data_IF_092466990827
#
_entry.id   IF_092466990827
#
_cell.length_a   1.000
_cell.length_b   1.000
_cell.length_c   1.000
_cell.angle_alpha   90.00
_cell.angle_beta   90.00
_cell.angle_gamma   90.00
#
_symmetry.space_group_name_H-M   'P 1'
#
loop_
_entity.id
_entity.type
_entity.pdbx_description
1 polymer ?
#
# COMPACT_ATOMS: atom_id res chain seq x y z
N UNK A 1 -13.13 -47.07 71.83
CA UNK A 1 -11.61 -46.94 71.83
C UNK A 1 -11.36 -45.96 70.55
N UNK A 2 -10.71 -44.64 70.58
CA UNK A 2 -9.68 -44.04 69.58
C UNK A 2 -9.90 -43.96 67.85
N UNK A 3 -10.06 -43.01 67.23
CA UNK A 3 -9.74 -42.03 67.48
C UNK A 3 -9.41 -41.10 65.97
N UNK A 4 -9.80 -39.98 65.69
CA UNK A 4 -9.02 -38.97 64.35
C UNK A 4 -10.02 -39.43 63.23
N UNK A 5 -10.58 -38.16 62.63
CA UNK A 5 -10.25 -36.50 62.25
C UNK A 5 -9.66 -36.74 60.62
N UNK A 6 -9.72 -35.46 60.18
CA UNK A 6 -9.28 -35.07 58.71
C UNK A 6 -10.41 -34.97 58.29
N UNK A 7 -11.00 -33.98 57.59
CA UNK A 7 -10.72 -32.74 56.93
C UNK A 7 -10.78 -32.49 55.71
N UNK A 8 -11.77 -31.37 55.35
CA UNK A 8 -11.48 -30.34 54.20
C UNK A 8 -10.96 -30.54 53.10
N UNK A 9 -11.53 -31.02 51.80
CA UNK A 9 -12.02 -29.64 50.72
C UNK A 9 -12.48 -30.50 49.19
N UNK A 10 -13.38 -30.16 48.93
CA UNK A 10 -13.96 -29.74 47.74
C UNK A 10 -13.05 -29.22 46.69
N UNK A 11 -12.07 -29.95 46.13
CA UNK A 11 -11.56 -29.45 44.90
C UNK A 11 -12.23 -28.96 43.98
N UNK A 12 -13.04 -27.63 43.76
CA UNK A 12 -13.00 -26.47 42.63
C UNK A 12 -12.57 -26.81 41.85
N UNK A 13 -12.33 -27.63 40.55
CA UNK A 13 -11.62 -27.60 39.22
C UNK A 13 -11.94 -26.40 38.68
N UNK A 14 -12.28 -24.86 38.75
CA UNK A 14 -12.46 -23.38 37.87
C UNK A 14 -11.89 -23.77 36.81
N UNK A 15 -12.20 -24.55 35.93
CA UNK A 15 -12.16 -24.54 34.03
C UNK A 15 -12.07 -22.97 33.90
N UNK A 16 -11.07 -22.39 34.03
CA UNK A 16 -11.35 -20.78 32.89
C UNK A 16 -11.09 -21.13 31.72
N UNK A 17 -12.09 -20.88 31.30
CA UNK A 17 -12.08 -20.41 29.59
C UNK A 17 -11.65 -19.23 29.36
N UNK A 18 -10.16 -19.55 29.05
CA UNK A 18 -9.76 -18.50 28.76
C UNK A 18 -9.81 -18.40 26.61
N UNK A 19 -11.01 -17.71 26.50
CA UNK A 19 -11.27 -16.77 25.20
C UNK A 19 -9.84 -16.13 24.72
N UNK A 20 -8.89 -16.70 24.50
CA UNK A 20 -7.99 -15.87 23.44
C UNK A 20 -8.62 -15.73 22.67
N UNK A 21 -8.69 -14.02 22.48
CA UNK A 21 -9.01 -13.36 21.19
C UNK A 21 -7.92 -13.85 20.18
N UNK A 22 -8.04 -14.81 19.09
CA UNK A 22 -7.20 -15.11 18.27
C UNK A 22 -7.19 -13.89 17.11
N UNK A 23 -6.46 -12.22 17.33
CA UNK A 23 -6.59 -11.43 16.32
C UNK A 23 -5.88 -12.32 15.33
N UNK A 24 -6.54 -12.54 14.23
CA UNK A 24 -5.85 -12.71 12.90
C UNK A 24 -4.92 -11.25 12.35
N UNK A 25 -3.65 -11.83 12.26
CA UNK A 25 -3.26 -10.32 11.20
C UNK A 25 -4.34 -9.69 10.44
N UNK A 26 -4.78 -8.67 10.96
CA UNK A 26 -5.48 -8.01 9.18
C UNK A 26 -4.55 -8.30 8.35
N UNK A 27 -5.32 -9.06 6.83
CA UNK A 27 -4.81 -8.91 5.68
C UNK A 27 -4.72 -7.79 5.23
N UNK A 28 -3.01 -7.44 5.00
CA UNK A 28 -3.03 -6.34 4.32
C UNK A 28 -3.53 -6.19 2.70
N UNK A 29 -3.71 -4.60 2.36
CA UNK A 29 -3.87 -4.16 1.15
C UNK A 29 -3.35 -4.77 -0.25
N UNK A 30 -2.16 -4.71 0.14
CA UNK A 30 -1.06 -5.61 -0.88
C UNK A 30 -1.50 -7.16 -0.92
N UNK A 31 -1.74 -7.79 0.07
CA UNK A 31 -2.00 -8.98 0.04
C UNK A 31 -3.50 -9.33 -1.03
N UNK A 32 -4.62 -8.40 -0.31
CA UNK A 32 -5.56 -8.47 -0.94
C UNK A 32 -5.89 -8.16 -2.20
N UNK A 33 -5.26 -7.43 -3.01
CA UNK A 33 -5.09 -7.22 -4.32
C UNK A 33 -3.95 -7.98 -4.80
N UNK A 34 -3.05 -9.18 -4.59
CA UNK A 34 -2.39 -10.01 -4.85
C UNK A 34 -0.95 -9.51 -5.00
N UNK A 35 -0.82 -8.59 -4.37
CA UNK A 35 1.06 -8.13 -4.42
C UNK A 35 1.51 -7.42 -5.13
N UNK A 36 2.55 -7.98 -5.12
CA UNK A 36 4.11 -7.48 -5.85
C UNK A 36 4.01 -7.86 -7.64
N UNK A 37 3.19 -9.06 -7.91
CA UNK A 37 2.68 -9.26 -9.45
C UNK A 37 1.49 -8.29 -10.27
N UNK A 38 0.54 -7.91 -9.02
CA UNK A 38 -0.21 -6.76 -9.22
C UNK A 38 -0.20 -5.56 -9.79
N UNK A 39 0.98 -5.26 -8.91
CA UNK A 39 1.38 -3.90 -8.79
C UNK A 39 2.09 -3.90 -9.97
N UNK A 40 3.17 -4.60 -10.58
CA UNK A 40 3.94 -4.54 -11.52
C UNK A 40 2.94 -4.75 -12.76
N UNK A 41 1.82 -5.06 -12.50
CA UNK A 41 1.03 -4.99 -13.63
C UNK A 41 0.17 -3.54 -13.87
N UNK A 42 -0.01 -3.25 -13.19
CA UNK A 42 -0.56 -1.77 -12.68
C UNK A 42 0.22 -0.59 -13.32
N UNK A 43 1.71 -0.77 -13.12
CA UNK A 43 2.65 0.10 -12.69
C UNK A 43 3.13 -0.17 -14.32
N UNK A 44 2.99 -1.35 -15.18
CA UNK A 44 3.77 -1.35 -16.63
C UNK A 44 2.58 -1.10 -17.20
N UNK A 45 1.10 -0.88 -17.02
CA UNK A 45 0.29 -0.43 -17.79
C UNK A 45 -0.15 1.57 -17.86
N UNK A 46 0.26 1.63 -16.11
CA UNK A 46 0.54 2.90 -16.25
C UNK A 46 1.27 3.73 -16.91
N UNK A 47 2.77 3.40 -16.85
CA UNK A 47 3.95 3.77 -17.44
C UNK A 47 4.05 3.87 -19.22
N UNK A 48 2.83 2.85 -19.40
CA UNK A 48 3.15 3.40 -20.73
C UNK A 48 1.79 4.07 -21.14
N UNK A 49 1.14 4.71 -20.72
CA UNK A 49 0.65 5.76 -21.18
C UNK A 49 1.27 7.18 -20.64
N UNK A 50 1.62 7.26 -19.44
CA UNK A 50 2.42 8.51 -18.83
C UNK A 50 3.44 8.86 -19.95
N UNK A 51 4.88 8.15 -20.67
CA UNK A 51 5.28 8.72 -21.40
C UNK A 51 4.81 8.86 -22.76
N UNK A 52 3.51 8.63 -23.27
CA UNK A 52 2.95 8.98 -24.26
C UNK A 52 2.06 10.38 -24.33
N UNK A 53 1.76 10.64 -22.54
CA UNK A 53 1.00 12.22 -23.19
C UNK A 53 1.70 12.74 -23.00
N UNK A 54 0.80 13.87 -23.86
CA UNK A 54 1.44 15.39 -24.49
C UNK A 54 1.34 15.91 -23.34
N UNK A 55 0.94 15.92 -22.51
CA UNK A 55 0.91 17.30 -21.05
C UNK A 55 2.35 17.00 -20.26
N UNK A 56 2.60 15.35 -19.79
CA UNK A 56 3.40 15.08 -18.37
C UNK A 56 4.07 14.17 -19.31
N UNK A 57 4.27 13.75 -20.63
CA UNK A 57 5.90 12.90 -20.64
C UNK A 57 6.35 13.60 -21.04
N UNK A 58 6.65 14.85 -21.64
CA UNK A 58 8.13 15.33 -21.11
C UNK A 58 8.94 15.40 -19.77
N UNK A 59 8.38 15.40 -18.82
CA UNK A 59 8.93 15.25 -17.39
C UNK A 59 9.93 14.21 -17.23
N UNK A 60 9.12 12.91 -17.96
CA UNK A 60 9.87 11.66 -17.96
C UNK A 60 11.11 11.76 -18.45
N UNK A 61 11.64 12.42 -19.65
CA UNK A 61 12.63 12.36 -20.70
C UNK A 61 14.07 12.09 -19.94
N UNK A 62 14.70 10.57 -20.60
CA UNK A 62 15.90 10.30 -20.01
C UNK A 62 15.63 9.62 -18.18
N UNK A 63 14.61 9.38 -18.14
CA UNK A 63 14.08 8.60 -16.73
C UNK A 63 13.94 6.97 -17.36
N UNK A 64 14.86 6.15 -17.47
CA UNK A 64 14.34 5.17 -17.50
C UNK A 64 13.03 3.98 -17.26
N UNK A 65 12.24 3.98 -17.90
CA UNK A 65 10.79 3.04 -17.66
C UNK A 65 10.83 2.07 -16.70
N UNK A 66 11.79 1.60 -16.97
CA UNK A 66 12.11 0.35 -16.04
C UNK A 66 12.51 0.56 -14.31
N UNK A 67 12.91 2.23 -14.37
CA UNK A 67 13.64 2.54 -12.86
C UNK A 67 12.20 3.24 -12.65
N UNK A 68 11.40 4.11 -12.88
CA UNK A 68 10.25 4.96 -12.68
C UNK A 68 8.97 3.72 -11.92
N UNK A 69 9.32 2.40 -13.14
CA UNK A 69 8.04 1.61 -12.88
C UNK A 69 8.54 0.67 -11.50
N UNK A 70 9.55 0.16 -10.90
CA UNK A 70 10.12 -0.61 -9.95
C UNK A 70 9.80 0.42 -8.68
N UNK A 71 10.46 1.89 -8.49
CA UNK A 71 10.30 2.76 -7.53
C UNK A 71 9.03 2.65 -7.80
N UNK A 72 7.54 2.79 -8.60
CA UNK A 72 6.09 3.16 -7.96
C UNK A 72 5.61 2.14 -7.40
N UNK A 73 5.90 0.76 -7.95
CA UNK A 73 5.89 -0.23 -6.51
C UNK A 73 6.21 -0.40 -5.73
N UNK A 74 7.44 -0.25 -5.55
CA UNK A 74 8.28 -0.49 -3.84
C UNK A 74 7.47 0.89 -3.12
N UNK A 75 7.17 1.92 -3.61
CA UNK A 75 6.28 3.04 -2.83
C UNK A 75 5.52 2.46 -2.25
N UNK A 76 4.22 2.47 -3.57
CA UNK A 76 2.93 1.68 -3.51
C UNK A 76 2.99 0.20 -2.68
N UNK A 77 3.87 -0.54 -2.58
CA UNK A 77 3.82 -1.79 -1.75
C UNK A 77 4.16 -0.87 -0.27
N UNK A 78 5.01 -0.53 0.37
CA UNK A 78 5.59 -0.06 1.00
C UNK A 78 3.96 0.77 1.81
N UNK A 79 3.30 1.51 1.10
CA UNK A 79 2.25 2.52 1.95
C UNK A 79 1.20 1.85 1.77
N UNK A 80 0.63 0.64 0.79
CA UNK A 80 -0.45 -0.03 1.32
C UNK A 80 -0.12 -1.89 2.17
N UNK A 81 1.42 -1.24 3.21
CA UNK A 81 1.38 -2.48 3.99
C UNK A 81 1.92 -3.90 3.44
N UNK A 82 2.79 -3.90 2.00
CA UNK A 82 2.94 -4.53 1.71
C UNK A 82 4.49 -5.02 2.61
N UNK A 83 5.59 -6.39 2.32
CA UNK A 83 6.46 -6.26 3.15
C UNK A 83 7.99 -5.43 2.10
N UNK A 84 7.46 -4.46 1.34
CA UNK A 84 8.71 -3.90 0.34
C UNK A 84 9.05 -2.40 1.49
N UNK A 85 10.29 -1.74 1.25
CA UNK A 85 10.71 -0.59 2.09
C UNK A 85 11.11 -0.03 0.60
N UNK A 86 10.59 1.28 0.57
CA UNK A 86 11.14 2.21 -0.12
C UNK A 86 12.50 3.43 -0.48
N UNK A 87 13.25 2.44 -1.21
CA UNK A 87 14.80 3.43 -1.32
C UNK A 87 14.84 4.42 -1.95
N UNK A 88 13.85 4.93 -2.72
CA UNK A 88 14.30 5.62 -3.67
C UNK A 88 14.06 7.52 -2.83
N UNK A 89 14.79 8.50 -3.82
CA UNK A 89 14.83 9.91 -3.25
C UNK A 89 13.38 10.21 -2.57
N UNK A 90 13.53 11.23 -1.27
CA UNK A 90 12.05 11.85 -1.14
C UNK A 90 10.93 12.65 -2.35
N UNK A 91 10.23 12.02 -1.95
CA UNK A 91 9.12 12.63 -2.82
C UNK A 91 9.64 14.58 -3.28
N UNK A 92 9.79 15.26 -2.18
CA UNK A 92 10.49 16.53 -2.21
C UNK A 92 11.53 16.70 -3.44
N UNK A 93 12.80 15.83 -2.80
CA UNK A 93 13.73 15.43 -3.86
C UNK A 93 13.67 14.72 -5.31
N UNK A 94 12.32 13.98 -5.44
CA UNK A 94 12.47 13.76 -6.72
C UNK A 94 11.81 14.34 -7.47
N UNK A 95 10.65 15.63 -6.99
CA UNK A 95 10.00 16.69 -8.30
C UNK A 95 10.25 17.43 -7.79
N UNK A 96 11.50 18.28 -6.90
CA UNK A 96 12.29 19.53 -6.94
C UNK A 96 12.50 20.27 -8.38
N UNK A 97 12.38 21.52 -8.21
CA UNK A 97 12.70 22.49 -9.37
C UNK A 97 11.58 21.68 -10.98
N UNK A 98 10.94 20.70 -10.92
CA UNK A 98 9.80 20.35 -11.61
C UNK A 98 8.56 21.25 -12.14
N UNK A 99 8.56 21.87 -10.90
CA UNK A 99 7.65 23.37 -10.91
C UNK A 99 5.73 22.31 -11.38
N UNK A 100 5.94 21.27 -11.00
CA UNK A 100 4.76 20.90 -11.34
C UNK A 100 3.08 20.73 -10.86
N UNK A 101 2.23 21.31 -11.37
CA UNK A 101 0.91 21.93 -11.37
C UNK A 101 -0.08 20.53 -11.00
N UNK A 102 -0.83 21.16 -10.00
CA UNK A 102 -2.04 20.58 -10.03
C UNK A 102 -2.67 19.57 -11.23
N UNK A 103 -2.72 20.49 -12.24
CA UNK A 103 -3.24 19.19 -13.66
C UNK A 103 -2.20 18.37 -13.95
N UNK A 104 -1.29 18.58 -14.02
CA UNK A 104 0.17 17.69 -14.51
C UNK A 104 -0.23 16.57 -13.35
N UNK A 105 -0.02 16.64 -12.56
CA UNK A 105 -0.08 15.50 -10.87
C UNK A 105 -1.46 15.03 -11.36
N UNK A 106 -2.62 15.41 -11.75
CA UNK A 106 -3.86 14.45 -11.23
C UNK A 106 -4.27 13.79 -13.02
N UNK A 107 -3.28 14.20 -14.30
CA UNK A 107 -3.26 13.38 -15.21
C UNK A 107 -2.46 12.21 -14.86
N UNK A 108 -1.34 12.26 -13.92
CA UNK A 108 -0.69 10.87 -13.42
C UNK A 108 -1.96 10.35 -12.93
N UNK A 109 -2.47 10.52 -12.22
CA UNK A 109 -3.49 10.05 -11.10
C UNK A 109 -4.60 9.14 -11.87
N UNK A 110 -4.90 10.04 -12.81
CA UNK A 110 -5.93 9.35 -13.65
C UNK A 110 -5.49 8.16 -14.41
N UNK A 111 -3.90 8.33 -14.76
CA UNK A 111 -3.34 7.07 -15.69
C UNK A 111 -3.39 6.08 -14.68
N UNK A 112 -2.74 5.91 -13.31
CA UNK A 112 -2.55 4.70 -12.08
C UNK A 112 -4.19 4.54 -12.15
N UNK A 113 -5.34 4.89 -11.95
CA UNK A 113 -6.45 4.67 -11.79
C UNK A 113 -6.78 4.15 -12.80
N UNK A 114 -6.67 4.92 -14.01
CA UNK A 114 -7.16 3.34 -15.22
C UNK A 114 -6.70 2.39 -15.31
N UNK A 115 -5.12 2.48 -15.09
CA UNK A 115 -4.44 0.88 -14.39
C UNK A 115 -5.18 0.04 -13.91
N UNK A 116 -5.20 0.60 -12.98
CA UNK A 116 -5.59 -0.31 -11.53
C UNK A 116 -7.34 -1.07 -12.25
N UNK A 117 -7.77 0.11 -12.61
CA UNK A 117 -9.40 -0.61 -13.32
C UNK A 117 -9.04 -1.60 -14.63
N UNK A 118 -8.07 -1.53 -15.26
CA UNK A 118 -7.73 -2.19 -16.47
C UNK A 118 -7.61 -3.75 -15.83
N UNK A 119 -6.80 -3.73 -14.59
CA UNK A 119 -6.15 -4.63 -13.70
C UNK A 119 -6.81 -5.69 -13.17
N UNK A 120 -8.33 -4.88 -12.84
CA UNK A 120 -9.18 -6.01 -12.37
C UNK A 120 -9.76 -5.59 -10.68
N UNK A 121 -8.65 -4.37 -10.47
CA UNK A 121 -9.37 -3.89 -8.79
C UNK A 121 -10.49 -3.37 -9.05
N UNK A 122 -11.33 -3.82 -7.85
CA UNK A 122 -12.54 -3.16 -7.38
C UNK A 122 -12.02 -1.45 -7.16
N UNK A 123 -13.29 -0.89 -7.28
CA UNK A 123 -13.84 0.27 -6.62
C UNK A 123 -13.08 0.52 -4.92
N UNK A 124 -13.47 -0.46 -4.38
CA UNK A 124 -12.93 -0.39 -2.80
C UNK A 124 -11.36 -0.15 -3.30
N UNK A 125 -10.98 -1.13 -3.61
CA UNK A 125 -9.35 -1.70 -3.65
C UNK A 125 -8.62 -0.17 -4.50
N UNK A 126 -9.49 0.54 -5.42
CA UNK A 126 -8.46 1.34 -5.75
C UNK A 126 -8.71 2.69 -4.70
N UNK A 127 -9.86 2.98 -4.55
CA UNK A 127 -10.04 4.23 -3.71
C UNK A 127 -9.15 3.65 -2.42
N UNK A 128 -9.00 2.63 -1.61
CA UNK A 128 -7.89 2.69 -0.35
C UNK A 128 -6.22 2.61 -0.98
N UNK A 129 -6.02 2.48 -2.09
CA UNK A 129 -4.59 2.65 -2.52
C UNK A 129 -4.43 3.90 -2.56
N UNK A 130 -5.76 5.07 -3.28
CA UNK A 130 -5.67 6.24 -3.83
C UNK A 130 -5.49 7.15 -2.29
N UNK A 131 -6.05 6.90 -1.11
CA UNK A 131 -6.23 7.26 -0.37
C UNK A 131 -5.19 7.41 0.85
N UNK A 132 -3.86 6.18 0.42
CA UNK A 132 -2.67 6.19 0.88
C UNK A 132 -1.73 6.95 -0.11
N UNK A 133 -1.97 6.67 -1.28
CA UNK A 133 -1.37 8.10 -2.30
C UNK A 133 -1.52 9.89 -2.12
N UNK A 134 -2.38 9.75 -1.33
CA UNK A 134 -3.06 11.28 -1.98
C UNK A 134 -2.46 12.05 -1.33
N UNK A 135 -1.65 11.88 0.09
CA UNK A 135 -0.43 12.73 0.57
C UNK A 135 0.62 12.81 -0.29
N UNK A 136 1.51 12.77 -1.11
CA UNK A 136 2.51 12.54 -1.71
C UNK A 136 2.42 13.96 -2.34
N UNK A 137 0.59 14.15 -3.02
CA UNK A 137 0.58 15.41 -3.26
C UNK A 137 1.25 16.72 -3.06
N UNK A 138 1.45 16.80 -1.60
CA UNK A 138 1.79 17.99 -1.19
C UNK A 138 3.47 18.17 -0.90
N UNK A 139 4.14 16.77 -1.33
CA UNK A 139 5.01 16.36 -1.58
C UNK A 139 6.23 16.78 -3.20
N UNK A 140 4.99 16.87 -3.94
CA UNK A 140 5.27 17.15 -5.62
C UNK A 140 4.43 18.29 -6.17
N UNK A 141 3.37 18.79 -5.97
CA UNK A 141 3.12 19.85 -6.65
C UNK A 141 3.62 21.43 -6.21
N UNK A 142 4.00 22.35 -7.08
CA UNK A 142 4.89 23.45 -6.87
C UNK A 142 5.88 23.87 -6.02
N UNK A 143 6.89 22.59 -6.26
CA UNK A 143 8.42 22.40 -6.06
C UNK A 143 9.12 23.04 -7.18
#
# INVERSE_FOLDING_TARGET
MIKHCIRLTVSAILSALISACATSPEQSLYDEIGGHKTLNTIYGVAITRIYTDPVIGHYFKGVPKKHLRDQLVLQTCELIGGPCEYDGKSMEESHKDLNIKEREFYILVEYVQGAMRDVGLTYQQENRILKKLAPIKYETVYL
#
